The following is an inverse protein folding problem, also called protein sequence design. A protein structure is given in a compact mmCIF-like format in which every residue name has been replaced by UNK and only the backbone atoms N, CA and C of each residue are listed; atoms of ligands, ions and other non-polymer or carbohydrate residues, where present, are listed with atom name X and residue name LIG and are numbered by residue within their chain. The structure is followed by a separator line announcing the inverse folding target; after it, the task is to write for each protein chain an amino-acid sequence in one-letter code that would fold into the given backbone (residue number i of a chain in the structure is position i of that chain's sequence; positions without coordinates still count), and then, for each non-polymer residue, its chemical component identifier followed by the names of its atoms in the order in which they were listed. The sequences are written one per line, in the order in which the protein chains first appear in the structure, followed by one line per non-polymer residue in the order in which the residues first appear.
data_IF_486869442885
#
_entry.id   IF_486869442885
#
_cell.length_a   1.000
_cell.length_b   1.000
_cell.length_c   1.000
_cell.angle_alpha   90.00
_cell.angle_beta   90.00
_cell.angle_gamma   90.00
#
_symmetry.space_group_name_H-M   'P 1'
#
loop_
_entity.id
_entity.type
_entity.pdbx_description
1 polymer ?
#
# COMPACT_ATOMS: atom_id res chain seq x y z
N UNK A 1 22.51 -9.06 14.30
CA UNK A 1 21.73 -8.56 14.01
C UNK A 1 22.21 -7.23 14.93
N UNK A 2 22.36 -5.64 14.64
CA UNK A 2 22.33 -4.56 15.57
C UNK A 2 21.54 -3.41 14.83
N UNK A 3 21.08 -3.03 15.78
CA UNK A 3 20.12 -2.24 16.17
C UNK A 3 20.38 -0.50 16.28
N UNK A 4 20.35 0.65 15.50
CA UNK A 4 20.39 1.37 16.13
C UNK A 4 19.19 2.28 15.33
N UNK A 5 19.12 3.51 16.57
CA UNK A 5 17.93 4.99 16.45
C UNK A 5 18.83 6.27 16.20
N UNK A 6 18.29 6.23 14.95
CA UNK A 6 18.63 7.84 14.39
C UNK A 6 16.94 8.85 14.18
N UNK A 7 17.73 10.22 14.41
CA UNK A 7 16.69 11.02 14.57
C UNK A 7 16.89 11.88 13.64
N UNK A 8 16.39 11.66 12.09
CA UNK A 8 16.46 12.42 11.36
C UNK A 8 15.29 13.76 10.94
N UNK A 9 15.96 14.68 10.34
CA UNK A 9 14.91 15.67 10.12
C UNK A 9 13.75 15.41 8.91
N UNK A 10 12.76 15.62 9.80
CA UNK A 10 11.60 15.81 8.61
C UNK A 10 11.62 15.80 7.05
N UNK A 11 12.07 17.00 6.53
CA UNK A 11 12.28 17.27 5.29
C UNK A 11 13.41 16.59 5.02
N UNK A 12 13.89 15.62 5.18
CA UNK A 12 14.96 14.80 4.70
C UNK A 12 14.73 13.16 5.25
N UNK A 13 13.59 13.07 5.94
CA UNK A 13 13.95 11.22 6.04
C UNK A 13 12.90 10.70 4.31
N UNK A 14 12.61 11.11 3.43
CA UNK A 14 12.36 10.10 2.39
C UNK A 14 13.62 9.89 1.89
N UNK A 15 13.83 11.32 1.47
CA UNK A 15 15.50 10.84 0.78
C UNK A 15 16.20 9.98 1.36
N UNK A 16 16.44 10.30 2.79
CA UNK A 16 17.37 8.76 3.78
C UNK A 16 16.84 7.44 3.42
N UNK A 17 15.53 7.63 3.46
CA UNK A 17 15.07 5.88 3.22
C UNK A 17 14.77 5.23 1.59
N UNK A 18 15.10 6.42 0.96
CA UNK A 18 15.34 5.75 -0.21
C UNK A 18 16.56 5.18 -0.84
N UNK A 19 17.88 5.77 -0.04
CA UNK A 19 18.91 5.20 -0.06
C UNK A 19 19.42 4.30 0.80
N UNK A 20 18.18 4.06 1.79
CA UNK A 20 18.82 2.92 2.60
C UNK A 20 18.11 1.66 2.20
N UNK A 21 16.98 1.73 1.59
CA UNK A 21 16.47 0.63 1.17
C UNK A 21 16.96 0.34 -0.18
N UNK A 22 17.97 0.76 -0.21
CA UNK A 22 18.81 0.05 -1.93
C UNK A 22 20.16 -0.76 -1.27
N UNK A 23 20.23 -0.70 -0.22
CA UNK A 23 21.30 -1.28 0.99
C UNK A 23 20.43 -2.53 1.05
N UNK A 24 20.78 -3.95 0.36
CA UNK A 24 20.47 -5.53 0.82
C UNK A 24 20.79 -6.18 1.50
N UNK A 25 21.64 -5.46 2.38
CA UNK A 25 21.88 -5.58 4.34
C UNK A 25 20.78 -4.93 4.91
N UNK A 26 20.18 -4.14 4.72
CA UNK A 26 19.79 -3.36 5.65
C UNK A 26 18.29 -3.55 5.54
N UNK A 27 17.47 -4.22 7.06
CA UNK A 27 16.08 -4.34 6.85
C UNK A 27 15.62 -2.98 7.51
N UNK A 28 14.47 -2.13 7.02
CA UNK A 28 13.71 -1.10 7.34
C UNK A 28 12.21 -1.90 7.78
N UNK A 29 12.11 -1.58 9.34
CA UNK A 29 10.19 -2.36 9.79
C UNK A 29 9.94 -1.06 9.76
N UNK A 30 9.45 -1.75 8.37
CA UNK A 30 7.81 -0.57 8.10
C UNK A 30 7.41 0.30 8.79
N UNK A 31 7.70 2.04 9.12
CA UNK A 31 6.80 2.17 10.26
C UNK A 31 5.42 3.35 9.62
N UNK A 32 5.35 3.01 8.30
CA UNK A 32 4.70 3.43 6.95
C UNK A 32 4.88 2.34 6.10
N UNK A 33 3.82 1.34 6.60
CA UNK A 33 3.18 0.54 5.53
C UNK A 33 2.51 1.34 4.93
N UNK A 34 2.18 2.09 3.83
CA UNK A 34 1.05 2.22 2.97
C UNK A 34 1.10 0.81 2.15
N UNK A 35 -0.11 0.35 1.70
CA UNK A 35 -0.68 -0.62 1.10
C UNK A 35 0.93 -1.14 0.07
N UNK A 36 0.65 -2.58 0.47
CA UNK A 36 1.66 -2.98 -0.40
C UNK A 36 1.67 -3.28 -1.81
N UNK A 37 2.54 -3.29 -2.84
CA UNK A 37 2.22 -3.35 -4.29
C UNK A 37 1.41 -4.78 -4.79
N UNK A 38 1.63 -5.97 -3.38
CA UNK A 38 0.47 -7.13 -3.45
C UNK A 38 -0.68 -7.01 -3.21
N UNK A 39 -1.11 -5.87 -2.13
CA UNK A 39 -2.12 -5.64 -1.16
C UNK A 39 -2.97 -4.28 -2.33
N UNK A 40 -2.69 -3.80 -3.00
CA UNK A 40 -2.99 -2.87 -4.13
C UNK A 40 -3.49 -3.76 -5.23
N UNK A 41 -2.52 -4.84 -5.95
CA UNK A 41 -2.83 -5.17 -6.78
C UNK A 41 -4.38 -6.64 -6.45
N UNK A 42 -4.58 -6.95 -5.01
CA UNK A 42 -5.12 -7.57 -4.36
C UNK A 42 -6.63 -6.88 -4.46
N UNK A 43 -6.19 -5.74 -4.48
CA UNK A 43 -7.36 -4.54 -4.26
C UNK A 43 -8.30 -4.66 -5.80
N UNK A 44 -7.17 -4.45 -6.84
CA UNK A 44 -7.59 -4.05 -7.92
C UNK A 44 -8.50 -5.26 -8.52
N UNK A 45 -8.20 -6.49 -8.38
CA UNK A 45 -8.50 -8.06 -8.79
C UNK A 45 -9.82 -7.98 -8.12
N UNK A 46 -10.20 -7.37 -6.65
CA UNK A 46 -11.14 -8.27 -6.21
C UNK A 46 -12.46 -6.42 -6.82
N UNK A 47 -12.00 -5.20 -7.25
CA UNK A 47 -12.91 -4.49 -7.74
C UNK A 47 -13.49 -5.10 -9.21
N UNK A 48 -12.38 -5.78 -9.67
CA UNK A 48 -12.56 -6.39 -11.16
C UNK A 48 -13.71 -7.29 -10.92
N UNK A 49 -13.46 -8.52 -10.02
CA UNK A 49 -14.48 -9.32 -9.77
C UNK A 49 -15.93 -8.94 -9.52
N UNK A 50 -15.88 -7.80 -8.91
CA UNK A 50 -17.10 -7.60 -8.04
C UNK A 50 -18.14 -6.65 -9.03
N UNK A 51 -17.18 -6.14 -9.98
CA UNK A 51 -17.67 -5.21 -11.86
C UNK A 51 -18.41 -6.29 -12.42
N UNK A 52 -18.22 -8.08 -12.31
CA UNK A 52 -18.37 -8.60 -13.31
C UNK A 52 -19.47 -9.52 -12.27
N UNK A 53 -19.65 -9.40 -11.12
CA UNK A 53 -21.12 -10.02 -10.53
C UNK A 53 -22.36 -8.70 -10.29
N UNK A 54 -21.84 -7.83 -10.77
CA UNK A 54 -22.69 -6.55 -11.00
C UNK A 54 -23.14 -6.29 -12.56
N UNK A 55 -22.31 -6.93 -13.30
CA UNK A 55 -23.22 -7.11 -14.40
C UNK A 55 -23.63 -8.83 -15.25
N UNK A 56 -23.39 -9.47 -13.92
CA UNK A 56 -24.26 -10.78 -14.03
C UNK A 56 -25.92 -10.27 -13.12
N UNK A 57 -26.02 -9.08 -12.67
CA UNK A 57 -27.21 -9.01 -11.81
C UNK A 57 -27.09 -9.75 -10.27
N UNK A 58 -26.16 -9.98 -10.16
CA UNK A 58 -25.80 -10.65 -8.58
C UNK A 58 -25.51 -9.55 -7.28
N UNK A 59 -24.75 -8.43 -7.84
CA UNK A 59 -24.85 -7.82 -7.04
C UNK A 59 -25.22 -6.13 -7.18
N UNK A 60 -25.68 -5.59 -6.92
CA UNK A 60 -25.93 -3.93 -6.64
C UNK A 60 -24.90 -3.44 -6.94
N UNK A 61 -24.74 -1.87 -8.05
CA UNK A 61 -23.67 -1.36 -8.41
C UNK A 61 -23.25 -0.14 -7.23
N UNK A 62 -22.66 -0.02 -6.65
CA UNK A 62 -21.88 0.87 -5.74
C UNK A 62 -21.48 2.16 -6.53
N UNK A 63 -21.28 3.08 -6.08
CA UNK A 63 -20.39 4.58 -6.60
C UNK A 63 -18.78 4.12 -6.01
N UNK A 64 -18.10 4.97 -7.28
CA UNK A 64 -16.49 4.58 -7.18
C UNK A 64 -16.42 5.28 -6.05
N UNK A 65 -16.90 6.14 -5.48
CA UNK A 65 -16.49 7.12 -4.19
C UNK A 65 -16.56 6.30 -3.00
N UNK A 66 -18.24 5.25 -3.11
CA UNK A 66 -18.57 4.49 -1.59
C UNK A 66 -17.02 3.43 -2.04
N UNK A 67 -16.49 3.01 -2.98
CA UNK A 67 -15.66 1.89 -3.18
C UNK A 67 -14.12 2.40 -2.71
N UNK A 68 -13.94 3.34 -3.17
CA UNK A 68 -12.93 3.93 -2.28
C UNK A 68 -12.67 4.62 -0.99
N UNK A 69 -13.72 4.81 -0.71
CA UNK A 69 -13.86 4.99 1.12
C UNK A 69 -13.68 3.81 2.09
N UNK A 70 -14.15 2.57 1.45
CA UNK A 70 -13.79 1.38 2.23
C UNK A 70 -12.32 0.36 1.96
N UNK A 71 -11.77 1.42 1.39
CA UNK A 71 -10.38 0.87 1.46
C UNK A 71 -9.20 1.58 2.17
#
# INVERSE_FOLDING_TARGET
MKEVTLYIQENKFQFFMDIIRNFDFVKVNNMDAGDSKKEILANIKSGLEELKQIEKGKKKARSANEFLNEL
#
